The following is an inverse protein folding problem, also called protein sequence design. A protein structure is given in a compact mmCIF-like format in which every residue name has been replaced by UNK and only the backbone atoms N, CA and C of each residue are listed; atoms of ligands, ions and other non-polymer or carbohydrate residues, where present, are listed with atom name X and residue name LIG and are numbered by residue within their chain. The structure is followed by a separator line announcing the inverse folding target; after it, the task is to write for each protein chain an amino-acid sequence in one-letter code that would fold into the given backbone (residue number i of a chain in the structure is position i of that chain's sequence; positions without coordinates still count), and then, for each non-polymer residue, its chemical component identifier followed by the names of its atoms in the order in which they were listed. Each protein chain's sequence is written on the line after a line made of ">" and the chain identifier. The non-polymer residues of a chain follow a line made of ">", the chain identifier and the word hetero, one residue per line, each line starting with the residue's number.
data_IF_488702211880
#
_entry.id   IF_488702211880
#
_cell.length_a   1.000
_cell.length_b   1.000
_cell.length_c   1.000
_cell.angle_alpha   90.00
_cell.angle_beta   90.00
_cell.angle_gamma   90.00
#
_symmetry.space_group_name_H-M   'P 1'
#
loop_
_entity.id
_entity.type
_entity.pdbx_description
1 polymer ?
#
# COMPACT_ATOMS: atom_id res chain seq x y z
N UNK A 1 -0.27 12.57 -22.74
CA UNK A 1 0.64 10.90 -23.28
C UNK A 1 1.60 11.31 -24.23
N UNK A 2 3.26 11.50 -23.47
CA UNK A 2 3.83 11.77 -24.62
C UNK A 2 5.23 11.11 -23.53
N UNK A 3 5.37 11.10 -22.05
CA UNK A 3 6.26 10.55 -21.88
C UNK A 3 6.41 9.19 -20.99
N UNK A 4 6.78 8.17 -22.35
CA UNK A 4 6.63 7.15 -21.71
C UNK A 4 7.71 6.22 -23.26
N UNK A 5 8.07 6.50 -24.11
CA UNK A 5 8.99 6.43 -25.34
C UNK A 5 10.46 6.42 -25.43
N UNK A 6 10.53 6.28 -23.99
CA UNK A 6 12.30 6.60 -24.39
C UNK A 6 13.11 6.66 -23.56
N UNK A 7 12.44 5.10 -22.73
CA UNK A 7 13.48 4.04 -22.21
C UNK A 7 13.14 2.81 -22.78
N UNK A 8 13.64 2.34 -23.59
CA UNK A 8 13.12 1.26 -24.90
C UNK A 8 14.89 1.21 -25.66
N UNK A 9 15.65 1.87 -25.59
CA UNK A 9 16.82 1.39 -26.60
C UNK A 9 18.13 1.62 -25.82
N UNK A 10 18.45 0.96 -25.15
CA UNK A 10 20.05 0.08 -24.91
C UNK A 10 20.21 -1.12 -24.24
N UNK A 11 20.41 -2.06 -24.85
CA UNK A 11 20.97 -3.11 -24.90
C UNK A 11 22.03 -3.54 -24.56
N UNK A 12 22.58 -3.71 -23.13
CA UNK A 12 23.91 -3.83 -22.51
C UNK A 12 23.85 -5.99 -22.54
N UNK A 13 24.99 -6.19 -22.50
CA UNK A 13 25.10 -8.02 -22.75
C UNK A 13 24.77 -8.50 -21.73
N UNK A 14 24.40 -9.72 -22.17
CA UNK A 14 23.79 -10.65 -20.92
C UNK A 14 25.15 -11.79 -20.44
N UNK A 15 25.19 -10.69 -19.03
CA UNK A 15 25.93 -11.93 -17.58
C UNK A 15 24.86 -12.58 -17.44
N UNK A 16 25.39 -14.23 -17.97
CA UNK A 16 25.02 -15.34 -16.96
C UNK A 16 25.62 -15.04 -15.19
N UNK A 17 24.04 -15.54 -14.95
CA UNK A 17 24.02 -15.39 -13.31
C UNK A 17 24.24 -16.54 -12.67
N UNK A 18 25.29 -17.04 -13.00
CA UNK A 18 25.40 -18.60 -12.50
C UNK A 18 24.88 -18.38 -10.64
N UNK A 19 23.70 -19.35 -10.50
CA UNK A 19 23.26 -19.24 -8.77
C UNK A 19 22.56 -18.20 -8.41
N UNK A 20 21.47 -18.70 -8.58
CA UNK A 20 20.41 -17.58 -8.21
C UNK A 20 20.36 -17.97 -6.08
N UNK A 21 20.92 -17.39 -5.69
CA UNK A 21 20.14 -17.42 -4.14
C UNK A 21 19.01 -17.44 -3.92
N UNK A 22 18.79 -19.37 -3.38
CA UNK A 22 16.91 -19.97 -2.68
C UNK A 22 16.78 -18.72 -2.05
N UNK A 23 15.72 -17.85 -2.63
CA UNK A 23 15.03 -17.20 -1.97
C UNK A 23 13.95 -17.71 -1.32
N UNK A 24 13.56 -17.73 0.34
CA UNK A 24 12.76 -18.47 0.96
C UNK A 24 11.79 -17.90 0.19
N UNK A 25 10.65 -19.16 -0.02
CA UNK A 25 9.25 -18.95 -0.41
C UNK A 25 8.50 -18.23 0.61
N UNK A 26 8.54 -17.13 1.41
CA UNK A 26 7.70 -16.40 1.97
C UNK A 26 6.71 -15.61 2.02
N UNK A 27 5.68 -16.33 2.04
CA UNK A 27 4.36 -15.82 1.52
C UNK A 27 4.01 -14.14 2.52
N UNK A 28 4.83 -13.21 2.78
CA UNK A 28 4.98 -12.12 3.62
C UNK A 28 4.53 -10.95 3.17
N UNK A 29 3.99 -9.79 4.21
CA UNK A 29 3.28 -8.49 3.60
C UNK A 29 4.36 -7.97 3.17
N UNK A 30 5.57 -7.98 3.06
CA UNK A 30 6.41 -7.12 2.57
C UNK A 30 6.58 -7.08 0.84
N UNK A 31 5.67 -8.58 0.58
CA UNK A 31 5.52 -8.61 -0.90
C UNK A 31 4.41 -7.41 -1.54
N UNK A 32 3.47 -6.88 -0.59
CA UNK A 32 2.29 -6.46 -0.98
C UNK A 32 2.80 -4.44 -1.27
N UNK A 33 4.13 -4.35 -0.59
CA UNK A 33 4.28 -2.90 -0.81
C UNK A 33 4.10 -2.03 -2.18
N UNK A 34 4.56 -2.66 -2.77
CA UNK A 34 4.60 -2.36 -4.40
C UNK A 34 3.37 -1.83 -4.98
N UNK A 35 2.71 -2.65 -4.41
CA UNK A 35 1.01 -2.64 -5.38
C UNK A 35 0.51 -1.75 -5.04
N UNK A 36 0.25 -0.58 -4.45
CA UNK A 36 -0.33 0.39 -4.32
C UNK A 36 0.38 1.23 -5.34
N UNK A 37 1.26 1.20 -5.30
CA UNK A 37 2.20 2.55 -6.82
C UNK A 37 2.01 1.89 -7.47
N UNK A 38 2.24 0.71 -7.95
CA UNK A 38 2.40 0.32 -9.44
C UNK A 38 0.54 0.52 -10.06
N UNK A 39 -0.51 0.06 -9.18
CA UNK A 39 -1.92 0.18 -9.48
C UNK A 39 -2.01 1.92 -9.94
N UNK A 40 -1.29 2.62 -9.33
CA UNK A 40 -1.46 4.55 -9.90
C UNK A 40 -0.77 4.31 -11.40
N UNK A 41 -0.26 3.63 -11.60
CA UNK A 41 0.69 3.38 -13.18
C UNK A 41 0.31 2.58 -13.94
N UNK A 42 -0.27 1.49 -13.86
CA UNK A 42 -0.72 0.84 -14.54
C UNK A 42 -2.34 0.50 -14.34
N UNK A 43 -2.65 -0.90 -15.18
CA UNK A 43 -4.45 -1.05 -15.20
C UNK A 43 -4.69 -2.69 -15.86
N UNK A 44 -5.41 -3.21 -15.46
CA UNK A 44 -5.49 -4.78 -16.59
C UNK A 44 -4.05 -5.46 -16.45
N UNK A 45 -4.34 -6.24 -17.73
CA UNK A 45 -2.98 -7.59 -17.33
C UNK A 45 -1.89 -6.95 -17.85
N UNK A 46 -1.33 -5.49 -17.69
CA UNK A 46 -0.16 -4.98 -17.57
C UNK A 46 0.19 -4.72 -15.92
N UNK A 47 -1.25 -4.19 -15.24
CA UNK A 47 -0.75 -4.45 -13.53
C UNK A 47 -0.55 -5.87 -12.99
N UNK A 48 -1.23 -6.74 -13.39
CA UNK A 48 -1.17 -8.23 -13.24
C UNK A 48 0.19 -8.65 -13.58
N UNK A 49 1.02 -8.42 -14.44
CA UNK A 49 2.08 -8.57 -15.04
C UNK A 49 3.55 -7.92 -14.36
N UNK A 50 3.46 -6.36 -14.38
CA UNK A 50 4.15 -5.77 -13.36
C UNK A 50 4.56 -6.18 -11.26
N UNK A 51 3.01 -6.46 -11.16
CA UNK A 51 2.92 -6.61 -9.57
C UNK A 51 3.63 -8.09 -9.24
N UNK A 52 3.40 -8.96 -10.46
CA UNK A 52 4.03 -10.28 -10.55
C UNK A 52 5.57 -10.29 -10.52
N UNK A 53 5.91 -9.61 -11.70
CA UNK A 53 7.63 -9.33 -11.40
C UNK A 53 7.96 -8.71 -10.29
N UNK A 54 7.74 -7.82 -10.20
CA UNK A 54 8.04 -7.06 -8.64
C UNK A 54 7.89 -8.13 -7.40
N UNK A 55 6.94 -8.84 -6.93
CA UNK A 55 6.61 -9.44 -6.03
C UNK A 55 7.71 -10.56 -6.03
N UNK A 56 8.19 -11.38 -7.42
CA UNK A 56 8.94 -12.46 -7.54
C UNK A 56 10.19 -12.08 -7.55
N UNK A 57 10.94 -10.53 -7.33
CA UNK A 57 11.88 -10.18 -7.02
C UNK A 57 12.27 -10.35 -5.53
N UNK A 58 11.47 -10.77 -4.53
CA UNK A 58 11.72 -10.64 -3.08
C UNK A 58 10.64 -11.51 -2.23
N UNK A 59 9.85 -12.33 -3.14
CA UNK A 59 8.85 -13.29 -2.77
C UNK A 59 8.85 -13.88 -3.81
N UNK A 60 9.29 -15.22 -3.93
CA UNK A 60 9.21 -16.40 -4.85
C UNK A 60 7.48 -17.49 -4.38
N UNK A 61 6.62 -16.78 -3.97
CA UNK A 61 5.34 -17.50 -3.46
C UNK A 61 4.46 -16.70 -4.18
N UNK A 62 3.36 -17.81 -4.34
CA UNK A 62 2.25 -17.49 -5.70
C UNK A 62 1.47 -17.04 -4.80
N UNK A 63 1.13 -17.60 -3.25
CA UNK A 63 -0.23 -16.65 -2.12
C UNK A 63 0.51 -15.37 -2.11
N UNK A 64 1.88 -14.53 -2.27
CA UNK A 64 1.86 -13.73 -2.29
C UNK A 64 1.99 -12.62 -3.41
N UNK A 65 1.66 -13.07 -4.94
CA UNK A 65 1.63 -12.57 -6.12
C UNK A 65 0.23 -12.31 -5.50
N UNK A 66 -0.70 -13.50 -5.67
CA UNK A 66 -2.14 -13.47 -5.68
C UNK A 66 -3.12 -12.58 -4.75
N UNK A 67 -2.28 -12.31 -3.64
CA UNK A 67 -2.65 -11.20 -2.79
C UNK A 67 -1.93 -9.63 -3.01
N UNK A 68 -0.88 -9.63 -3.85
CA UNK A 68 -0.31 -8.45 -4.19
C UNK A 68 -1.37 -7.67 -5.54
N UNK A 69 -1.98 -8.78 -6.51
CA UNK A 69 -2.38 -8.60 -7.37
C UNK A 69 -4.12 -8.42 -6.95
N UNK A 70 -4.63 -8.76 -5.59
CA UNK A 70 -5.93 -8.84 -5.42
C UNK A 70 -6.00 -7.60 -4.57
N UNK A 71 -4.74 -6.73 -3.74
CA UNK A 71 -4.51 -5.61 -3.55
C UNK A 71 -4.23 -4.30 -4.66
N UNK A 72 -3.30 -4.96 -5.51
CA UNK A 72 -3.39 -3.95 -7.00
C UNK A 72 -4.79 -3.04 -7.05
N UNK A 73 -5.57 -4.39 -7.45
CA UNK A 73 -6.79 -4.10 -8.45
C UNK A 73 -7.30 -3.30 -7.59
N UNK A 74 -7.87 -3.65 -6.07
CA UNK A 74 -8.75 -2.68 -5.30
C UNK A 74 -7.98 -1.38 -5.40
N UNK A 75 -6.74 -0.99 -5.25
CA UNK A 75 -6.57 0.18 -5.02
C UNK A 75 -6.04 0.65 -6.44
N UNK A 76 -6.39 0.23 -7.63
CA UNK A 76 -6.53 0.85 -9.00
C UNK A 76 -7.65 1.42 -8.93
N UNK A 77 -8.83 0.86 -8.78
CA UNK A 77 -10.39 0.76 -8.89
C UNK A 77 -10.71 2.31 -7.88
N UNK A 78 -10.19 2.45 -7.04
CA UNK A 78 -10.09 3.00 -5.21
C UNK A 78 -9.35 4.74 -6.28
N UNK A 79 -8.42 4.38 -7.02
CA UNK A 79 -7.31 5.59 -7.58
C UNK A 79 -8.43 5.76 -8.88
N UNK A 80 -9.22 4.92 -9.40
CA UNK A 80 -10.15 5.66 -10.68
C UNK A 80 -11.16 6.25 -9.91
N UNK A 81 -12.02 5.89 -9.16
CA UNK A 81 -12.79 6.28 -8.52
C UNK A 81 -13.04 7.78 -7.91
N UNK A 82 -11.51 8.14 -7.48
CA UNK A 82 -10.95 9.11 -6.60
C UNK A 82 -11.72 9.33 -5.35
N UNK A 83 -11.80 10.69 -5.02
CA UNK A 83 -12.32 11.15 -3.71
C UNK A 83 -13.90 10.48 -3.48
N UNK A 84 -14.22 9.66 -2.21
CA UNK A 84 -15.13 8.92 -2.18
C UNK A 84 -16.04 10.04 -0.80
N UNK A 85 -17.18 9.93 -0.61
CA UNK A 85 -18.08 10.47 0.19
C UNK A 85 -17.90 9.03 1.57
N UNK A 86 -18.12 9.83 2.68
CA UNK A 86 -17.31 9.22 3.58
C UNK A 86 -18.86 7.75 4.07
N UNK A 87 -19.97 8.27 3.77
CA UNK A 87 -21.42 7.25 3.80
C UNK A 87 -21.08 6.24 2.41
N UNK A 88 -20.27 6.27 1.32
CA UNK A 88 -20.63 5.65 0.46
C UNK A 88 -18.69 4.52 0.69
N UNK A 89 -18.02 5.42 1.61
CA UNK A 89 -16.74 4.38 1.31
C UNK A 89 -16.72 3.13 2.12
N UNK A 90 -17.37 2.53 2.81
CA UNK A 90 -17.59 1.45 3.12
C UNK A 90 -18.19 0.86 2.18
N UNK A 91 -19.31 0.98 1.78
CA UNK A 91 -19.76 0.33 0.78
C UNK A 91 -18.86 -0.12 -0.52
N UNK A 92 -18.55 0.69 -1.15
CA UNK A 92 -17.91 0.81 -1.94
C UNK A 92 -16.10 -0.27 -1.74
N UNK A 93 -16.06 0.16 -0.44
CA UNK A 93 -14.52 -0.88 -0.50
C UNK A 93 -15.20 -2.71 -0.08
N UNK A 94 -16.56 -2.92 0.29
CA UNK A 94 -17.39 -4.28 0.36
C UNK A 94 -17.02 -4.58 -1.50
N UNK A 95 -17.45 -3.45 -1.87
CA UNK A 95 -18.23 -3.89 -3.33
C UNK A 95 -16.66 -4.29 -4.25
N UNK A 96 -15.70 -3.44 -4.04
CA UNK A 96 -14.18 -4.00 -4.37
C UNK A 96 -13.49 -4.99 -4.10
N UNK A 97 -13.49 -5.09 -2.79
CA UNK A 97 -13.19 -6.94 -2.17
C UNK A 97 -13.90 -7.62 -2.75
N UNK A 98 -15.26 -7.67 -2.86
CA UNK A 98 -15.90 -8.95 -3.47
C UNK A 98 -15.65 -8.72 -4.90
N UNK A 99 -15.75 -8.09 -5.41
CA UNK A 99 -15.33 -8.04 -7.04
C UNK A 99 -13.98 -8.67 -6.87
N UNK A 100 -12.64 -8.60 -6.49
CA UNK A 100 -11.67 -8.87 -6.71
C UNK A 100 -11.12 -10.38 -5.80
N UNK A 101 -11.83 -10.88 -5.16
CA UNK A 101 -11.49 -11.62 -4.82
C UNK A 101 -11.05 -13.10 -4.97
N UNK A 102 -11.64 -13.49 -6.03
CA UNK A 102 -11.48 -14.21 -7.32
C UNK A 102 -10.03 -14.20 -7.15
N UNK A 103 -9.19 -13.15 -7.38
CA UNK A 103 -7.98 -13.56 -7.82
C UNK A 103 -6.97 -14.05 -6.67
N UNK A 104 -7.44 -14.17 -5.29
CA UNK A 104 -6.85 -15.15 -4.46
C UNK A 104 -6.94 -16.96 -5.05
N UNK A 105 -6.14 -17.37 -4.88
CA UNK A 105 -6.56 -19.03 -4.17
C UNK A 105 -8.03 -19.11 -3.32
N UNK A 106 -8.48 -20.58 -3.62
CA UNK A 106 -9.35 -20.66 -2.70
C UNK A 106 -9.32 -20.44 -0.99
N UNK A 107 -8.03 -20.60 -0.60
CA UNK A 107 -7.92 -20.34 1.10
C UNK A 107 -7.99 -18.64 1.34
N UNK A 108 -7.09 -17.86 0.48
CA UNK A 108 -7.15 -16.47 0.29
C UNK A 108 -8.82 -16.06 0.18
N UNK A 109 -9.41 -16.37 -0.76
CA UNK A 109 -10.55 -16.41 -0.85
C UNK A 109 -11.51 -16.75 0.42
N UNK A 110 -11.15 -17.65 0.60
CA UNK A 110 -12.47 -17.92 2.22
C UNK A 110 -12.06 -17.61 3.33
N UNK A 111 -10.84 -16.95 3.01
CA UNK A 111 -10.34 -15.95 4.66
C UNK A 111 -11.45 -14.60 4.27
N UNK A 112 -10.40 -14.06 3.18
CA UNK A 112 -12.00 -12.92 2.77
C UNK A 112 -13.18 -12.91 2.55
N UNK A 113 -13.97 -13.79 2.51
CA UNK A 113 -15.03 -13.62 2.49
C UNK A 113 -15.76 -14.25 3.93
N UNK A 114 -14.94 -15.13 4.90
CA UNK A 114 -14.97 -14.57 6.46
C UNK A 114 -14.22 -13.18 6.88
N UNK A 115 -13.77 -13.06 6.54
CA UNK A 115 -13.64 -10.96 6.91
C UNK A 115 -15.10 -10.29 6.65
N UNK A 116 -15.36 -10.67 5.29
CA UNK A 116 -16.58 -9.90 5.03
C UNK A 116 -18.04 -9.94 5.60
N UNK A 117 -18.12 -11.58 6.24
CA UNK A 117 -19.17 -11.81 7.03
C UNK A 117 -19.52 -11.33 8.37
N UNK A 118 -18.04 -10.81 8.96
CA UNK A 118 -18.38 -9.78 10.36
C UNK A 118 -19.12 -8.29 10.17
N UNK A 119 -19.96 -8.53 10.63
CA UNK A 119 -20.73 -7.02 10.94
C UNK A 119 -20.56 -6.19 11.95
N UNK A 120 -20.01 -6.17 12.90
CA UNK A 120 -19.42 -5.36 13.73
C UNK A 120 -17.38 -5.32 13.74
N UNK A 121 -17.25 -4.14 14.60
CA UNK A 121 -15.29 -4.35 14.47
C UNK A 121 -15.15 -5.03 15.36
N UNK A 122 -14.61 -6.51 15.58
CA UNK A 122 -14.08 -7.06 15.97
C UNK A 122 -12.67 -7.95 16.45
N UNK A 123 -11.74 -6.73 16.66
CA UNK A 123 -10.37 -6.92 16.24
C UNK A 123 -9.74 -7.82 16.89
N UNK A 124 -10.04 -8.03 18.49
CA UNK A 124 -9.53 -9.50 19.03
C UNK A 124 -9.44 -10.70 18.47
N UNK A 125 -11.37 -11.14 18.30
CA UNK A 125 -11.58 -11.94 17.52
C UNK A 125 -11.27 -12.02 16.09
N UNK A 126 -11.03 -11.00 15.25
CA UNK A 126 -10.55 -11.20 13.84
C UNK A 126 -9.01 -11.52 14.44
N UNK A 127 -8.55 -11.15 14.75
CA UNK A 127 -6.80 -11.53 15.18
C UNK A 127 -6.46 -12.48 15.49
N UNK A 128 -7.36 -13.36 16.55
CA UNK A 128 -7.63 -14.80 17.15
C UNK A 128 -7.80 -15.84 16.12
N UNK A 129 -8.61 -14.90 15.05
CA UNK A 129 -9.16 -15.89 14.09
C UNK A 129 -8.24 -16.14 12.67
N UNK A 130 -7.69 -15.27 12.16
CA UNK A 130 -6.75 -15.35 11.40
C UNK A 130 -4.87 -14.91 11.06
N UNK A 131 -4.77 -14.54 12.75
CA UNK A 131 -3.49 -14.41 13.52
C UNK A 131 -3.28 -13.30 13.30
N UNK A 132 -1.90 -12.72 14.03
CA UNK A 132 -1.48 -11.30 14.07
C UNK A 132 -0.23 -11.16 12.80
N UNK A 133 0.50 -13.02 12.12
CA UNK A 133 2.11 -12.55 11.81
C UNK A 133 1.72 -11.91 10.48
N UNK A 134 2.84 -12.11 10.00
CA UNK A 134 3.40 -10.79 8.82
C UNK A 134 2.77 -11.82 7.57
N UNK A 135 2.46 -13.26 7.65
CA UNK A 135 1.87 -13.62 6.26
C UNK A 135 0.51 -13.22 5.70
N UNK A 136 0.41 -13.30 4.67
CA UNK A 136 -0.50 -12.82 3.56
C UNK A 136 -1.85 -12.89 3.99
N UNK A 137 -1.95 -14.21 4.27
CA UNK A 137 -3.28 -15.03 4.40
C UNK A 137 -3.62 -14.63 6.03
N UNK A 138 -3.04 -14.25 6.98
CA UNK A 138 -3.13 -13.64 8.05
C UNK A 138 -3.39 -12.50 8.24
N UNK A 139 -2.81 -11.39 7.72
CA UNK A 139 -2.43 -10.19 7.70
C UNK A 139 -4.28 -9.35 6.65
N UNK A 140 -3.72 -10.03 5.58
CA UNK A 140 -4.66 -9.86 4.57
C UNK A 140 -5.90 -9.45 4.44
N UNK A 141 -6.96 -11.03 5.33
CA UNK A 141 -8.27 -10.41 5.25
C UNK A 141 -8.41 -9.63 7.17
N UNK A 142 -7.34 -9.69 7.82
CA UNK A 142 -7.62 -8.38 8.68
C UNK A 142 -7.05 -7.40 8.78
N UNK A 143 -6.58 -6.86 8.08
CA UNK A 143 -6.54 -5.58 6.98
C UNK A 143 -8.20 -4.98 6.29
N UNK A 144 -8.64 -6.00 5.64
CA UNK A 144 -9.91 -5.95 5.16
C UNK A 144 -10.86 -5.90 6.53
N UNK A 145 -11.13 -6.46 7.32
CA UNK A 145 -11.81 -6.24 8.62
C UNK A 145 -11.86 -5.22 8.95
N UNK A 146 -10.48 -4.43 9.46
CA UNK A 146 -10.61 -3.07 9.92
C UNK A 146 -11.11 -2.28 9.30
N UNK A 147 -10.58 -2.29 7.79
CA UNK A 147 -11.48 -1.20 7.36
C UNK A 147 -12.40 -0.87 7.08
N UNK A 148 -13.29 -2.16 6.73
CA UNK A 148 -14.57 -2.26 7.30
C UNK A 148 -15.23 -2.13 7.89
N UNK A 149 -14.87 -1.74 8.98
CA UNK A 149 -15.19 -1.60 10.50
C UNK A 149 -14.80 -0.31 11.23
N UNK A 150 -14.43 0.33 10.44
CA UNK A 150 -13.73 1.96 10.73
C UNK A 150 -14.05 2.80 9.75
N UNK A 151 -13.98 3.89 10.65
CA UNK A 151 -14.59 5.48 9.92
C UNK A 151 -13.38 6.32 9.75
N UNK A 152 -12.37 6.19 9.12
CA UNK A 152 -11.09 7.15 8.97
C UNK A 152 -9.84 6.57 9.67
N UNK A 153 -8.80 7.35 8.52
CA UNK A 153 -7.31 6.82 8.58
C UNK A 153 -7.07 6.42 10.00
N UNK A 154 -7.17 7.39 10.69
CA UNK A 154 -6.95 7.22 12.04
C UNK A 154 -7.39 6.31 12.95
N UNK A 155 -8.73 5.89 12.79
CA UNK A 155 -9.27 4.92 13.86
C UNK A 155 -8.85 3.44 13.31
N UNK A 156 -8.80 3.54 11.70
CA UNK A 156 -8.08 2.03 11.20
C UNK A 156 -6.57 1.72 11.77
N UNK A 157 -5.75 2.63 11.75
CA UNK A 157 -4.58 2.28 12.35
C UNK A 157 -4.35 2.06 13.50
N UNK A 158 -5.16 2.93 14.46
CA UNK A 158 -5.20 2.47 15.72
C UNK A 158 -5.40 1.33 16.21
N UNK A 159 -6.63 0.89 15.65
CA UNK A 159 -6.89 -0.65 15.87
C UNK A 159 -5.89 -1.38 15.05
N UNK A 160 -5.57 -1.04 14.08
CA UNK A 160 -4.16 -2.03 13.43
C UNK A 160 -3.43 -1.72 14.42
N UNK A 161 -2.93 -1.06 15.27
CA UNK A 161 -2.25 -1.22 16.28
C UNK A 161 -2.32 -1.68 17.20
N UNK A 162 -3.78 -2.27 17.89
CA UNK A 162 -4.34 -2.86 18.79
C UNK A 162 -4.57 -4.14 18.73
N UNK A 163 -4.45 -4.67 17.37
CA UNK A 163 -4.47 -5.93 16.82
C UNK A 163 -3.37 -6.48 17.00
N UNK A 164 -2.17 -6.07 17.09
CA UNK A 164 -0.61 -6.71 18.04
C UNK A 164 -0.12 -7.21 16.72
N UNK A 165 1.01 -8.24 17.10
CA UNK A 165 1.69 -8.80 16.20
C UNK A 165 2.68 -7.85 14.58
N UNK A 166 2.60 -8.40 13.41
CA UNK A 166 2.91 -7.69 12.34
C UNK A 166 2.04 -6.47 11.80
N UNK A 167 1.84 -5.38 12.97
CA UNK A 167 1.16 -4.28 12.71
C UNK A 167 1.90 -3.58 11.52
N UNK A 168 3.01 -2.99 11.42
CA UNK A 168 3.53 -2.67 10.34
C UNK A 168 3.60 -3.02 9.13
N UNK A 169 3.87 -4.37 9.13
CA UNK A 169 3.42 -5.05 7.50
C UNK A 169 1.69 -4.68 7.32
N UNK A 170 1.00 -4.76 7.85
CA UNK A 170 -0.30 -4.66 7.63
C UNK A 170 -0.63 -3.11 7.45
N UNK A 171 0.06 -2.11 8.03
CA UNK A 171 -0.13 -0.64 8.07
C UNK A 171 0.21 -0.18 6.77
N UNK A 172 1.42 -0.78 5.74
CA UNK A 172 1.75 0.04 4.66
C UNK A 172 0.03 -0.35 3.37
N UNK A 173 -0.21 -1.46 3.52
CA UNK A 173 -1.51 -1.88 2.74
C UNK A 173 -2.90 -0.72 3.40
N UNK A 174 -3.00 -1.24 4.64
CA UNK A 174 -4.08 -0.53 5.75
C UNK A 174 -4.22 0.91 5.13
N UNK A 175 -2.87 1.48 5.31
CA UNK A 175 -2.62 2.96 5.43
C UNK A 175 -2.92 3.51 3.72
N UNK A 176 -2.66 2.51 2.96
CA UNK A 176 -2.38 3.28 1.06
C UNK A 176 -4.49 3.06 0.95
N UNK A 177 -4.95 2.10 1.37
CA UNK A 177 -6.25 2.12 1.31
C UNK A 177 -7.09 2.86 2.11
N UNK A 178 -6.81 3.17 3.20
CA UNK A 178 -7.26 4.23 4.07
C UNK A 178 -7.18 5.78 3.75
N UNK A 179 -5.94 5.76 3.30
CA UNK A 179 -5.87 7.39 2.33
C UNK A 179 -5.90 7.31 1.17
N UNK A 180 -6.21 6.43 0.34
CA UNK A 180 -7.47 6.68 -1.31
C UNK A 180 -8.49 6.93 -0.11
N UNK A 181 -9.07 6.34 0.60
CA UNK A 181 -10.82 6.68 0.87
C UNK A 181 -11.30 7.89 1.43
N UNK A 182 -10.06 7.99 2.77
CA UNK A 182 -10.21 9.35 3.52
C UNK A 182 -9.74 10.51 3.30
N UNK A 183 -8.42 10.28 2.14
CA UNK A 183 -7.58 11.70 1.50
C UNK A 183 -7.03 12.20 2.52
N UNK A 184 -6.35 13.08 2.96
CA UNK A 184 -5.57 13.79 4.06
C UNK A 184 -6.56 14.80 4.52
N UNK A 185 -5.91 15.14 5.71
CA UNK A 185 -6.97 16.11 6.67
C UNK A 185 -8.42 15.83 6.89
N UNK A 186 -9.08 16.60 7.00
CA UNK A 186 -10.74 16.72 7.72
C UNK A 186 -10.63 15.72 9.14
N UNK A 187 -12.17 15.11 9.07
CA UNK A 187 -11.86 14.56 10.29
C UNK A 187 -11.62 12.99 10.32
N UNK A 188 -11.73 12.63 9.03
CA UNK A 188 -11.37 11.10 8.61
C UNK A 188 -10.43 10.77 8.10
N UNK A 189 -9.81 11.55 7.22
CA UNK A 189 -8.64 11.56 7.03
C UNK A 189 -7.26 11.90 7.23
N UNK A 190 -6.06 11.72 6.75
CA UNK A 190 -4.70 11.32 7.41
C UNK A 190 -4.64 12.38 8.33
N UNK A 191 -4.13 12.36 9.43
CA UNK A 191 -3.85 13.55 10.23
C UNK A 191 -2.48 14.64 9.60
N UNK A 192 -2.55 15.45 9.38
CA UNK A 192 -1.29 16.25 9.25
C UNK A 192 -0.69 16.72 10.05
N UNK A 193 -0.96 16.46 11.30
CA UNK A 193 0.13 15.90 11.93
C UNK A 193 1.23 15.07 12.38
N UNK A 194 0.60 14.00 11.94
CA UNK A 194 1.22 12.58 11.53
C UNK A 194 1.94 12.54 10.37
N UNK A 195 1.38 13.11 9.23
CA UNK A 195 2.63 13.34 7.99
C UNK A 195 3.82 14.51 8.65
N UNK A 196 3.49 15.29 8.81
CA UNK A 196 4.77 16.04 9.59
C UNK A 196 5.94 15.20 10.86
N UNK A 197 5.46 14.35 11.20
CA UNK A 197 5.98 13.77 12.24
C UNK A 197 6.54 12.74 11.49
N UNK A 198 6.79 12.37 10.73
CA UNK A 198 7.32 11.23 9.14
C UNK A 198 8.57 11.77 9.13
N UNK A 199 9.60 10.64 9.13
CA UNK A 199 10.85 11.17 8.14
C UNK A 199 11.08 11.24 6.78
N UNK A 200 10.00 10.90 6.07
CA UNK A 200 10.43 10.83 5.06
C UNK A 200 9.77 12.29 4.01
N UNK A 201 8.82 13.10 4.85
CA UNK A 201 8.14 14.11 4.48
C UNK A 201 9.39 15.27 3.13
N UNK A 202 10.58 15.33 3.68
CA UNK A 202 11.44 15.71 2.78
C UNK A 202 11.71 15.40 1.96
N UNK A 203 12.09 13.66 1.53
CA UNK A 203 11.79 13.24 0.57
C UNK A 203 11.17 12.67 -0.57
N UNK A 204 9.78 12.98 0.04
CA UNK A 204 8.70 12.66 -0.30
C UNK A 204 8.03 14.08 -1.43
N UNK A 205 8.18 15.54 -0.60
CA UNK A 205 8.55 16.96 -1.04
C UNK A 205 9.38 16.94 -2.16
N UNK A 206 10.48 16.02 -1.97
CA UNK A 206 11.24 15.67 -3.42
C UNK A 206 10.93 15.36 -4.74
N UNK A 207 9.71 14.94 -4.61
CA UNK A 207 9.51 13.94 -5.61
C UNK A 207 8.12 14.62 -6.42
N UNK A 208 7.76 14.51 -7.05
CA UNK A 208 6.74 15.00 -7.86
C UNK A 208 4.93 15.05 -7.85
N UNK A 209 5.48 13.26 -7.24
CA UNK A 209 3.79 13.14 -6.17
C UNK A 209 3.87 13.57 -5.17
N UNK A 210 4.79 14.03 -4.32
CA UNK A 210 4.74 14.55 -3.18
C UNK A 210 4.36 15.91 -2.92
N UNK A 211 4.98 16.90 -4.22
CA UNK A 211 4.94 17.85 -4.14
C UNK A 211 3.17 18.32 -4.78
N UNK A 212 2.49 17.66 -5.79
CA UNK A 212 1.39 17.19 -6.00
C UNK A 212 0.38 17.46 -4.67
N UNK A 213 0.69 16.04 -3.99
CA UNK A 213 0.14 15.69 -2.66
C UNK A 213 0.36 17.05 -1.15
N UNK A 214 1.09 17.01 -1.10
CA UNK A 214 1.45 18.17 0.09
C UNK A 214 2.02 19.63 -0.26
N UNK A 215 1.87 19.62 -1.26
CA UNK A 215 2.52 21.35 -1.59
C UNK A 215 3.73 21.53 -1.94
N UNK A 216 4.09 22.66 -2.31
CA UNK A 216 5.53 22.99 -2.67
C UNK A 216 5.95 23.25 -1.40
N UNK A 217 7.66 22.88 -1.11
CA UNK A 217 8.46 23.81 0.13
C UNK A 217 8.89 25.61 -0.29
N UNK A 218 8.09 26.76 0.02
CA UNK A 218 8.01 27.69 -0.32
C UNK A 218 9.94 27.84 -0.58
N UNK A 219 10.28 28.14 -1.39
CA UNK A 219 11.71 28.20 -1.58
C UNK A 219 12.33 28.68 -0.98
N UNK A 220 13.41 28.42 -0.09
CA UNK A 220 13.94 29.39 1.15
C UNK A 220 14.56 30.38 0.69
N UNK A 221 13.99 31.26 1.33
CA UNK A 221 15.11 33.07 1.09
C UNK A 221 16.01 33.03 1.87
N UNK A 222 16.95 32.70 1.60
CA UNK A 222 18.16 33.30 2.66
C UNK A 222 19.49 31.70 2.54
N UNK A 223 19.96 31.46 1.94
CA UNK A 223 21.56 30.98 1.65
C UNK A 223 22.02 32.45 1.78
N UNK A 224 21.79 33.18 3.05
CA UNK A 224 23.39 34.27 3.04
C UNK A 224 24.39 33.31 3.96
N UNK A 225 25.41 33.25 3.26
CA UNK A 225 26.65 33.49 4.14
C UNK A 225 27.29 32.31 4.49
N UNK A 226 27.56 31.22 3.75
CA UNK A 226 29.46 30.27 4.03
C UNK A 226 30.21 31.06 3.18
N UNK A 227 30.63 32.64 3.45
CA UNK A 227 31.56 33.16 2.84
C UNK A 227 32.38 33.80 3.99
N UNK A 228 33.68 33.63 4.25
CA UNK A 228 34.81 34.05 5.07
C UNK A 228 34.64 33.77 6.48
N UNK A 229 35.38 32.71 6.94
CA UNK A 229 36.53 32.47 7.77
C UNK A 229 37.87 31.75 7.90
N UNK A 230 38.76 32.06 6.46
CA UNK A 230 39.96 31.64 6.79
C UNK A 230 40.81 32.62 6.98
N UNK A 231 41.74 32.69 7.69
CA UNK A 231 42.36 33.78 8.13
C UNK A 231 42.15 34.93 9.24
N UNK A 232 42.47 33.60 10.34
CA UNK A 232 43.65 34.54 11.76
C UNK A 232 43.66 33.67 12.44
#
# INVERSE_FOLDING_TARGET
>A
MVILARIASETAPAARITSSPVMTPAAQMPALSRSAVLAHFAAGDMLDQLVEEAVRMTNNNHDAVAYSRFFAHLMRDLYEAGRLQLSAARDALRSLVERHRDRLGNRGRALVDEALSYHTLDYRGATRQFGAACHVDMAGPLVIHILLHTEGFREANRVNILASGDNCGRAVMLGAIAGALYGVGGEHGIPEQWIERTTLLERLRGTDGGRLLLGSVPAETGREAIASRSSR
#
